data_IF_975767293694
#
_entry.id   IF_975767293694
#
_cell.length_a   1.000
_cell.length_b   1.000
_cell.length_c   1.000
_cell.angle_alpha   90.00
_cell.angle_beta   90.00
_cell.angle_gamma   90.00
#
_symmetry.space_group_name_H-M   'P 1'
#
loop_
_entity.id
_entity.type
_entity.pdbx_description
1 polymer ?
#
# COMPACT_ATOMS: atom_id res chain seq x y z
N UNK A 1 -16.83 -19.78 -23.19
CA UNK A 1 -16.48 -18.64 -23.39
C UNK A 1 -16.31 -17.07 -22.70
N UNK A 2 -15.04 -16.83 -22.26
CA UNK A 2 -15.09 -15.72 -22.09
C UNK A 2 -15.99 -14.34 -22.66
N UNK A 3 -16.99 -13.45 -22.55
CA UNK A 3 -17.73 -12.66 -22.92
C UNK A 3 -16.40 -11.42 -22.55
N UNK A 4 -15.28 -11.15 -23.55
CA UNK A 4 -14.75 -9.90 -24.19
C UNK A 4 -15.48 -9.06 -23.26
N UNK A 5 -15.18 -8.22 -22.57
CA UNK A 5 -16.40 -7.01 -21.89
C UNK A 5 -15.85 -5.96 -23.12
N UNK A 6 -16.40 -5.45 -24.14
CA UNK A 6 -16.53 -4.16 -24.71
C UNK A 6 -15.49 -3.13 -24.21
N UNK A 7 -15.27 -2.99 -23.12
CA UNK A 7 -15.25 -1.54 -22.51
C UNK A 7 -13.92 -1.98 -21.66
N UNK A 8 -12.72 -1.20 -21.96
CA UNK A 8 -11.41 -1.43 -20.79
C UNK A 8 -11.59 -1.76 -19.83
N UNK A 9 -10.55 -2.66 -18.75
CA UNK A 9 -11.68 -3.09 -17.59
C UNK A 9 -11.05 -1.87 -16.86
N UNK A 10 -11.65 -1.91 -15.68
CA UNK A 10 -11.68 -0.84 -14.58
C UNK A 10 -10.92 -1.55 -13.48
N UNK A 11 -9.78 -0.96 -12.53
CA UNK A 11 -9.63 -0.94 -11.90
C UNK A 11 -9.47 0.28 -10.83
N UNK A 12 -10.11 -0.28 -9.51
CA UNK A 12 -9.98 0.81 -8.51
C UNK A 12 -9.50 0.32 -7.25
N UNK A 13 -8.52 1.86 -7.33
CA UNK A 13 -7.47 1.48 -6.33
C UNK A 13 -7.66 2.54 -4.93
N UNK A 14 -7.29 1.99 -3.87
CA UNK A 14 -7.27 2.92 -2.95
C UNK A 14 -5.70 2.85 -2.35
N UNK A 15 -5.30 3.77 -2.01
CA UNK A 15 -4.28 4.29 -0.81
C UNK A 15 -4.72 4.96 -0.25
N UNK A 16 -4.18 5.09 1.08
CA UNK A 16 -4.51 5.69 2.17
C UNK A 16 -3.15 6.48 2.59
N UNK A 17 -2.04 6.53 2.07
CA UNK A 17 -0.74 6.89 2.65
C UNK A 17 0.27 7.18 1.58
N UNK A 18 1.03 7.81 1.78
CA UNK A 18 2.59 8.33 0.79
C UNK A 18 3.37 7.10 0.48
N UNK A 19 3.38 5.85 1.24
CA UNK A 19 4.12 4.29 1.12
C UNK A 19 3.04 3.98 -0.38
N UNK A 20 1.73 4.04 0.06
CA UNK A 20 1.18 3.07 -0.87
C UNK A 20 0.22 3.68 -2.13
N UNK A 21 0.56 5.42 -2.07
CA UNK A 21 0.36 6.15 -3.35
C UNK A 21 1.67 5.56 -4.09
N UNK A 22 2.85 5.61 -3.70
CA UNK A 22 4.18 5.33 -4.21
C UNK A 22 4.27 3.77 -4.96
N UNK A 23 3.38 2.71 -4.16
CA UNK A 23 3.02 1.41 -4.95
C UNK A 23 2.26 1.34 -5.37
N UNK A 24 1.22 2.01 -5.35
CA UNK A 24 -0.07 2.54 -5.96
C UNK A 24 0.57 2.68 -7.59
N UNK A 25 0.97 3.38 -8.27
CA UNK A 25 1.91 4.24 -9.11
C UNK A 25 2.67 3.18 -10.00
N UNK A 26 3.79 2.73 -8.99
CA UNK A 26 4.22 1.70 -10.22
C UNK A 26 3.44 0.36 -10.30
N UNK A 27 2.42 0.24 -9.81
CA UNK A 27 1.23 -1.44 -9.83
C UNK A 27 0.87 -0.37 -11.49
N UNK A 28 0.32 0.58 -11.35
CA UNK A 28 -0.32 1.35 -12.40
C UNK A 28 0.20 1.39 -13.83
N UNK A 29 1.78 1.46 -13.78
CA UNK A 29 2.52 1.17 -14.54
C UNK A 29 3.00 0.33 -15.20
N UNK A 30 3.03 -1.07 -14.42
CA UNK A 30 3.65 -2.17 -14.24
C UNK A 30 1.96 -2.75 -15.27
N UNK A 31 0.98 -3.09 -14.62
CA UNK A 31 -0.23 -3.13 -15.30
C UNK A 31 -0.22 -2.22 -16.68
N UNK A 32 -0.14 -1.66 -16.87
CA UNK A 32 -0.25 -1.14 -18.48
C UNK A 32 0.52 -1.61 -19.25
N UNK A 33 1.62 -1.90 -19.30
CA UNK A 33 2.74 -2.43 -19.96
C UNK A 33 3.04 -3.77 -19.70
N UNK A 34 2.33 -4.44 -19.19
CA UNK A 34 1.61 -6.30 -19.17
C UNK A 34 0.77 -6.55 -19.60
N UNK A 35 -0.35 -5.68 -19.58
CA UNK A 35 -1.72 -5.76 -20.26
C UNK A 35 -1.59 -5.37 -21.65
N UNK A 36 -1.34 -4.87 -21.96
CA UNK A 36 -0.92 -4.67 -23.56
C UNK A 36 -1.97 -3.89 -24.45
N UNK A 37 -3.26 -3.76 -23.62
CA UNK A 37 -4.75 -2.67 -23.80
C UNK A 37 -4.34 -1.93 -22.82
N UNK A 38 -5.69 -0.82 -23.47
CA UNK A 38 -6.08 0.08 -22.43
C UNK A 38 -6.63 0.26 -21.23
N UNK A 39 -5.62 0.41 -20.30
CA UNK A 39 -7.23 0.22 -18.99
C UNK A 39 -7.26 1.47 -18.20
N UNK A 40 -8.41 1.61 -17.52
CA UNK A 40 -9.26 2.39 -16.72
C UNK A 40 -8.40 2.35 -15.38
N UNK A 41 -8.28 3.59 -14.68
CA UNK A 41 -8.17 3.53 -13.19
C UNK A 41 -9.11 4.87 -12.40
N UNK A 42 -9.64 4.36 -11.50
CA UNK A 42 -10.14 5.19 -10.44
C UNK A 42 -9.58 4.76 -9.15
N UNK A 43 -10.47 5.74 -8.11
CA UNK A 43 -10.13 5.48 -6.28
C UNK A 43 -9.78 6.54 -5.76
N UNK A 44 -9.06 6.29 -4.77
CA UNK A 44 -8.38 7.07 -4.34
C UNK A 44 -6.40 7.28 -3.82
N UNK A 45 -5.50 8.19 -4.24
CA UNK A 45 -4.33 8.04 -4.81
C UNK A 45 -3.97 9.40 -4.22
N UNK A 46 -2.72 9.83 -3.96
CA UNK A 46 -1.74 10.60 -3.73
C UNK A 46 -1.19 10.81 -5.22
N UNK A 47 -0.36 12.07 -4.88
CA UNK A 47 0.32 12.76 -6.69
C UNK A 47 0.86 12.08 -7.39
N UNK A 48 1.68 10.79 -6.83
CA UNK A 48 1.94 9.52 -7.52
C UNK A 48 1.37 8.98 -8.65
N UNK A 49 0.40 8.56 -8.06
CA UNK A 49 -0.93 7.90 -8.85
C UNK A 49 -1.86 8.39 -9.31
N UNK A 50 -2.27 9.77 -9.17
CA UNK A 50 -2.78 10.99 -9.92
C UNK A 50 -1.95 11.13 -11.66
N UNK A 51 -0.33 11.48 -11.19
CA UNK A 51 0.22 11.69 -12.01
C UNK A 51 0.54 9.85 -13.39
N UNK A 52 0.64 9.39 -12.84
CA UNK A 52 0.50 7.57 -13.67
C UNK A 52 -1.19 7.79 -13.87
N UNK A 53 -2.32 8.67 -13.76
CA UNK A 53 -3.76 8.64 -14.36
C UNK A 53 -4.63 8.17 -13.48
N UNK A 54 -4.26 8.18 -12.11
CA UNK A 54 -5.60 8.22 -11.37
C UNK A 54 -6.52 9.23 -11.43
N UNK A 55 -8.12 8.67 -11.42
CA UNK A 55 -9.17 9.65 -11.65
C UNK A 55 -9.00 9.36 -9.49
N UNK A 56 -8.49 10.61 -9.12
CA UNK A 56 -8.76 10.61 -7.31
C UNK A 56 -10.13 11.21 -6.77
N UNK A 57 -11.40 10.36 -5.68
CA UNK A 57 -12.19 11.05 -6.17
C UNK A 57 -12.63 11.55 -4.63
N UNK A 58 -11.45 11.99 -3.93
CA UNK A 58 -11.15 12.85 -2.88
C UNK A 58 -9.78 13.16 -2.73
N UNK A 59 -9.21 14.50 -2.02
CA UNK A 59 -8.07 13.93 -1.54
C UNK A 59 -7.39 12.82 -1.03
N UNK A 60 -6.69 12.30 -0.92
CA UNK A 60 -5.86 11.20 -0.14
C UNK A 60 -5.60 11.55 1.04
N UNK A 61 -5.21 12.63 1.60
CA UNK A 61 -5.04 13.61 2.99
C UNK A 61 -5.99 13.22 3.71
N UNK A 62 -7.29 13.40 3.21
CA UNK A 62 -8.55 12.94 4.07
C UNK A 62 -8.49 11.48 5.05
N UNK A 63 -7.76 11.03 4.36
CA UNK A 63 -7.80 9.54 5.21
C UNK A 63 -6.81 9.11 5.57
N UNK A 64 -5.53 10.37 5.82
CA UNK A 64 -3.92 9.79 6.14
C UNK A 64 -4.06 10.95 7.29
N UNK A 65 -4.48 9.98 8.61
CA UNK A 65 -4.60 10.04 9.91
C UNK A 65 -3.19 9.71 10.58
N UNK A 66 -2.67 10.55 11.13
CA UNK A 66 -1.58 10.40 12.30
C UNK A 66 -1.44 10.08 13.67
N UNK A 67 -1.96 9.54 14.27
CA UNK A 67 -1.29 9.33 15.66
C UNK A 67 -3.04 9.23 16.60
N UNK A 68 -2.91 8.74 17.72
CA UNK A 68 -4.46 8.99 18.60
C UNK A 68 -5.11 10.40 18.75
N UNK A 69 -4.47 11.19 18.71
CA UNK A 69 -4.72 12.74 18.82
C UNK A 69 -5.82 13.16 17.82
N UNK A 70 -5.41 12.62 16.43
CA UNK A 70 -5.78 13.32 15.53
C UNK A 70 -7.18 11.97 14.99
N UNK A 71 -7.15 11.01 15.51
CA UNK A 71 -8.11 10.12 14.76
C UNK A 71 -9.74 10.38 15.34
N UNK A 72 -10.03 10.48 16.66
CA UNK A 72 -11.21 10.76 17.35
C UNK A 72 -11.83 11.97 16.32
N UNK A 73 -11.49 13.33 16.38
CA UNK A 73 -11.90 14.38 15.48
C UNK A 73 -11.89 14.05 14.43
N UNK A 74 -10.96 13.25 13.61
CA UNK A 74 -11.32 12.50 12.49
C UNK A 74 -12.20 11.54 11.82
N UNK A 75 -12.49 10.87 12.68
CA UNK A 75 -14.09 9.84 12.45
C UNK A 75 -14.88 10.15 11.98
N UNK A 76 -15.43 11.40 11.72
CA UNK A 76 -16.65 11.70 11.17
C UNK A 76 -16.17 11.93 9.52
N UNK A 77 -15.08 12.43 9.20
CA UNK A 77 -14.65 12.82 8.09
C UNK A 77 -14.16 11.41 7.77
N UNK A 78 -13.68 10.44 8.24
CA UNK A 78 -13.17 8.70 8.32
C UNK A 78 -14.47 8.28 7.38
N UNK A 79 -15.58 8.42 8.24
CA UNK A 79 -16.80 7.80 7.50
C UNK A 79 -17.28 8.18 6.72
N UNK A 80 -17.52 9.37 6.68
CA UNK A 80 -17.89 9.89 5.24
C UNK A 80 -17.40 9.83 4.04
N UNK A 81 -15.54 9.31 4.26
CA UNK A 81 -14.67 9.31 2.80
C UNK A 81 -14.87 7.80 2.81
N UNK A 82 -14.88 6.40 3.92
CA UNK A 82 -15.69 5.55 3.43
C UNK A 82 -16.84 4.72 3.03
N UNK A 83 -17.98 5.82 3.10
CA UNK A 83 -19.32 5.43 2.52
C UNK A 83 -18.89 5.91 1.14
N UNK A 84 -18.46 7.22 0.84
CA UNK A 84 -17.92 7.86 -0.45
C UNK A 84 -17.58 6.28 -1.79
N UNK A 85 -16.21 5.83 -0.48
CA UNK A 85 -15.39 5.55 -1.24
C UNK A 85 -16.20 4.07 -2.02
N UNK A 86 -17.16 3.84 -1.20
CA UNK A 86 -17.99 2.08 -1.37
C UNK A 86 -19.13 2.42 -2.37
N UNK A 87 -19.61 3.71 -2.35
CA UNK A 87 -20.31 4.08 -3.25
C UNK A 87 -20.21 4.27 -4.94
N UNK A 88 -18.78 4.74 -4.69
CA UNK A 88 -18.07 5.47 -5.86
C UNK A 88 -17.48 4.13 -6.34
N UNK A 89 -17.08 2.62 -5.43
CA UNK A 89 -17.27 1.30 -6.27
C UNK A 89 -18.52 0.81 -6.77
N UNK A 90 -19.58 0.90 -5.81
CA UNK A 90 -20.72 -0.23 -6.67
C UNK A 90 -21.29 0.90 -7.78
N UNK A 91 -20.99 2.21 -7.94
CA UNK A 91 -22.08 3.28 -8.97
C UNK A 91 -20.41 2.98 -10.32
N UNK A 92 -19.01 2.88 -10.22
CA UNK A 92 -18.23 2.50 -11.28
C UNK A 92 -18.24 0.78 -11.42
N UNK A 93 -18.99 0.44 -10.80
CA UNK A 93 -18.58 -1.16 -11.10
C UNK A 93 -17.40 -1.78 -11.71
N UNK A 94 -16.38 -1.47 -10.55
CA UNK A 94 -15.18 -2.15 -11.37
C UNK A 94 -14.96 -3.61 -11.61
N UNK A 95 -13.93 -3.84 -12.14
CA UNK A 95 -13.39 -5.79 -12.26
C UNK A 95 -12.35 -5.82 -11.25
N UNK A 96 -11.62 -5.02 -10.71
CA UNK A 96 -11.25 -5.46 -9.29
C UNK A 96 -10.64 -4.03 -8.61
N UNK A 97 -11.06 -4.04 -7.25
CA UNK A 97 -10.73 -3.40 -6.22
C UNK A 97 -9.30 -3.65 -5.18
N UNK A 98 -8.29 -2.62 -5.62
CA UNK A 98 -6.99 -2.90 -4.78
C UNK A 98 -6.89 -1.77 -4.00
N UNK A 99 -6.81 -2.88 -2.65
CA UNK A 99 -6.25 -1.95 -1.00
C UNK A 99 -5.24 -1.99 -1.16
N UNK A 100 -4.38 -0.93 -1.07
CA UNK A 100 -2.41 -0.75 -0.94
C UNK A 100 -2.32 0.00 0.62
N UNK A 101 -1.63 -0.94 1.04
CA UNK A 101 -1.36 -0.40 2.48
C UNK A 101 -2.05 -0.62 3.48
N UNK A 102 -2.22 1.30 3.94
CA UNK A 102 -3.22 1.49 5.00
C UNK A 102 -4.57 0.42 5.55
N UNK A 103 -3.59 -0.32 6.32
CA UNK A 103 -4.82 -1.45 6.98
C UNK A 103 -6.04 -0.84 7.69
N UNK A 104 -5.91 0.10 8.02
CA UNK A 104 -7.32 0.93 9.18
C UNK A 104 -8.29 1.15 7.46
N UNK A 105 -8.11 1.78 6.87
CA UNK A 105 -8.84 2.35 6.15
C UNK A 105 -9.40 1.10 4.79
N UNK A 106 -8.82 0.79 3.48
CA UNK A 106 -8.35 -0.05 2.66
C UNK A 106 -9.27 -1.61 3.46
N UNK A 107 -9.12 -2.18 4.73
CA UNK A 107 -9.54 -3.53 4.78
C UNK A 107 -10.87 -3.55 5.32
N UNK A 108 -11.44 -1.68 5.82
CA UNK A 108 -12.97 -1.49 5.74
C UNK A 108 -13.31 -1.24 4.83
N UNK A 109 -13.06 -1.07 3.49
CA UNK A 109 -13.35 -0.69 2.51
C UNK A 109 -13.68 -2.55 1.96
N UNK A 110 -12.73 -2.81 2.03
CA UNK A 110 -12.60 -4.36 1.55
C UNK A 110 -14.02 -5.28 2.23
N UNK A 111 -13.70 -5.17 3.68
CA UNK A 111 -14.61 -5.72 4.60
C UNK A 111 -16.03 -5.53 3.96
N UNK A 112 -16.31 -4.19 3.55
CA UNK A 112 -17.94 -3.92 3.32
C UNK A 112 -18.27 -3.78 2.17
N UNK A 113 -17.44 -4.27 0.97
CA UNK A 113 -17.45 -4.80 -0.18
C UNK A 113 -18.00 -6.52 -0.17
N UNK A 114 -16.81 -7.03 1.04
CA UNK A 114 -17.14 -8.19 0.58
C UNK A 114 -18.24 -8.64 1.09
N UNK A 115 -19.19 -7.97 2.66
CA UNK A 115 -20.36 -8.52 3.44
C UNK A 115 -21.26 -8.02 2.01
N UNK A 116 -21.37 -7.20 1.08
CA UNK A 116 -22.20 -6.82 -0.07
C UNK A 116 -22.15 -8.07 -1.10
N UNK A 117 -21.07 -8.90 -1.24
CA UNK A 117 -20.81 -9.55 -2.91
C UNK A 117 -22.38 -10.21 -2.82
N UNK A 118 -22.91 -11.00 -2.40
CA UNK A 118 -24.37 -11.64 -2.75
C UNK A 118 -25.31 -11.11 -3.16
N UNK A 119 -25.25 -9.29 -3.00
CA UNK A 119 -26.35 -9.22 -3.85
C UNK A 119 -25.59 -8.40 -5.16
N UNK A 120 -24.53 -8.71 -5.58
CA UNK A 120 -24.05 -8.44 -7.00
C UNK A 120 -23.74 -9.61 -7.76
N UNK A 121 -24.62 -9.69 -9.10
CA UNK A 121 -24.35 -10.58 -10.46
C UNK A 121 -23.24 -10.64 -10.40
N UNK A 122 -22.36 -9.65 -10.41
CA UNK A 122 -21.02 -9.63 -10.92
C UNK A 122 -19.77 -8.83 -10.18
N UNK A 123 -19.66 -9.38 -8.70
CA UNK A 123 -18.79 -8.59 -8.03
C UNK A 123 -17.52 -8.49 -8.26
N UNK A 124 -16.77 -7.21 -8.13
CA UNK A 124 -15.37 -7.30 -8.20
C UNK A 124 -14.49 -8.08 -7.42
N UNK A 125 -13.08 -8.20 -8.02
CA UNK A 125 -12.08 -9.50 -7.11
C UNK A 125 -11.55 -8.34 -6.08
N UNK A 126 -11.51 -8.62 -5.10
CA UNK A 126 -11.01 -7.94 -3.87
C UNK A 126 -9.63 -8.30 -3.63
N UNK A 127 -8.72 -7.13 -3.69
CA UNK A 127 -7.42 -7.43 -3.94
C UNK A 127 -6.73 -6.81 -2.64
N UNK A 128 -6.10 -6.89 -1.90
CA UNK A 128 -5.35 -6.23 -0.15
C UNK A 128 -3.95 -6.72 -1.05
N UNK A 129 -3.11 -5.36 -1.75
CA UNK A 129 -1.97 -4.93 -1.57
C UNK A 129 -0.69 -4.79 -0.56
N UNK A 130 0.28 -5.64 -0.35
CA UNK A 130 0.93 -5.17 1.42
C UNK A 130 -0.41 -5.53 2.25
N UNK A 131 0.23 -7.02 3.03
CA UNK A 131 -0.09 -7.58 4.17
C UNK A 131 -0.02 -6.26 5.81
N UNK A 132 -1.38 -6.94 6.49
CA UNK A 132 -1.26 -6.33 7.68
C UNK A 132 0.01 -7.25 8.32
N UNK A 133 1.08 -6.60 9.15
CA UNK A 133 1.93 -7.26 9.92
C UNK A 133 0.98 -8.21 11.43
N UNK A 134 0.04 -9.38 10.87
CA UNK A 134 -0.48 -10.03 11.48
C UNK A 134 0.66 -10.73 12.45
N UNK A 135 1.70 -11.32 11.72
CA UNK A 135 2.87 -11.64 12.63
C UNK A 135 3.38 -11.14 13.67
N UNK A 136 3.46 -9.54 14.18
CA UNK A 136 3.56 -8.79 14.70
C UNK A 136 2.95 -9.07 16.12
N UNK A 137 1.61 -9.81 16.22
CA UNK A 137 0.82 -9.95 16.96
C UNK A 137 0.97 -11.70 17.88
N UNK A 138 0.56 -11.86 18.93
CA UNK A 138 0.89 -13.04 19.06
C UNK A 138 -0.63 -13.88 19.27
N UNK A 139 -1.90 -13.35 18.70
CA UNK A 139 -2.69 -13.92 17.59
C UNK A 139 -3.03 -13.53 16.25
N UNK A 140 -1.59 -13.91 15.80
CA UNK A 140 -1.37 -13.79 14.20
C UNK A 140 -2.31 -14.79 13.60
N UNK A 141 -2.82 -16.20 13.77
CA UNK A 141 -3.24 -17.35 13.06
C UNK A 141 -4.61 -16.29 12.90
N UNK A 142 -5.12 -15.70 13.90
CA UNK A 142 -6.67 -15.19 13.99
C UNK A 142 -7.14 -13.70 13.61
N UNK A 143 -5.67 -13.31 13.09
CA UNK A 143 -5.53 -12.14 12.53
C UNK A 143 -5.35 -12.47 10.68
N UNK A 144 -5.07 -13.74 10.21
CA UNK A 144 -5.00 -13.56 9.34
C UNK A 144 -5.96 -14.17 8.70
N UNK A 145 -6.73 -15.17 9.44
CA UNK A 145 -7.67 -16.02 9.25
C UNK A 145 -8.93 -15.11 8.74
N UNK A 146 -9.27 -13.64 9.70
CA UNK A 146 -9.72 -12.87 9.23
C UNK A 146 -9.95 -12.12 7.61
N UNK A 147 -8.81 -12.31 7.46
CA UNK A 147 -9.21 -11.85 5.64
C UNK A 147 -9.74 -13.25 4.89
N UNK A 148 -9.58 -14.38 5.21
CA UNK A 148 -10.26 -15.74 4.14
C UNK A 148 -11.46 -15.09 3.43
N UNK A 149 -12.01 -14.71 4.55
CA UNK A 149 -13.19 -14.07 3.65
C UNK A 149 -13.78 -12.92 2.92
N UNK A 150 -12.59 -12.12 3.07
CA UNK A 150 -12.60 -10.68 2.65
C UNK A 150 -12.22 -10.25 1.42
N UNK A 151 -10.76 -10.70 1.21
CA UNK A 151 -9.84 -10.71 -0.05
C UNK A 151 -10.17 -12.32 -0.80
N UNK A 152 -9.57 -11.47 -2.34
CA UNK A 152 -10.26 -12.96 -3.28
C UNK A 152 -8.35 -13.11 -3.26
N UNK A 153 -7.39 -12.52 -3.02
CA UNK A 153 -6.00 -12.11 -3.33
C UNK A 153 -5.20 -11.18 -2.51
N UNK A 154 -4.41 -12.31 -1.33
CA UNK A 154 -3.12 -11.17 -0.46
C UNK A 154 -1.85 -10.74 -1.47
N UNK A 155 -1.59 -9.59 -1.66
CA UNK A 155 -0.15 -9.80 -1.98
C UNK A 155 0.84 -9.16 -0.75
N UNK A 156 1.81 -10.39 -0.77
CA UNK A 156 2.55 -9.85 0.74
C UNK A 156 4.13 -9.38 -0.16
N UNK A 157 4.89 -8.69 0.29
CA UNK A 157 6.19 -8.67 0.21
C UNK A 157 7.18 -8.80 0.84
N UNK A 158 7.05 -9.55 2.13
CA UNK A 158 7.88 -10.55 2.67
C UNK A 158 7.37 -12.16 2.74
N UNK A 159 8.80 -12.79 2.21
CA UNK A 159 9.02 -14.54 2.09
C UNK A 159 8.28 -15.00 2.85
N UNK A 160 8.43 -14.51 4.21
CA UNK A 160 7.65 -15.45 5.44
C UNK A 160 5.91 -14.65 5.81
N UNK A 161 5.60 -14.01 5.19
CA UNK A 161 4.16 -13.66 5.12
C UNK A 161 3.24 -14.60 4.57
N UNK A 162 3.40 -15.11 3.55
CA UNK A 162 2.55 -16.23 2.48
C UNK A 162 2.22 -17.05 3.29
N UNK A 163 3.33 -18.17 3.63
CA UNK A 163 3.04 -19.33 4.94
C UNK A 163 1.76 -18.95 5.82
N UNK A 164 1.94 -17.77 6.72
CA UNK A 164 1.02 -17.62 7.70
C UNK A 164 -0.26 -17.36 6.97
N UNK A 165 -0.13 -16.42 6.20
CA UNK A 165 -1.83 -16.32 5.27
C UNK A 165 -2.36 -17.83 5.28
N UNK A 166 -1.62 -18.44 4.19
CA UNK A 166 -1.89 -19.37 3.24
C UNK A 166 -2.38 -20.69 4.58
N UNK A 167 -1.69 -21.13 5.33
CA UNK A 167 -2.21 -21.89 6.75
C UNK A 167 -3.23 -21.40 7.05
N UNK A 168 -4.21 -19.86 7.35
CA UNK A 168 -5.26 -19.44 7.58
C UNK A 168 -5.99 -19.33 6.17
N UNK A 169 -5.92 -20.00 5.31
CA UNK A 169 -7.07 -20.53 4.18
C UNK A 169 -7.13 -18.81 3.56
N UNK A 170 -6.30 -17.72 3.62
CA UNK A 170 -6.19 -16.65 2.71
C UNK A 170 -5.01 -16.89 1.37
N UNK A 171 -5.59 -17.00 0.37
CA UNK A 171 -5.37 -17.12 -0.86
C UNK A 171 -4.60 -15.99 -1.21
N UNK A 172 -2.62 -16.45 -1.49
CA UNK A 172 -1.81 -15.20 -1.18
C UNK A 172 -0.14 -15.55 -1.83
N UNK A 173 0.35 -14.24 -2.70
CA UNK A 173 0.89 -14.24 -3.61
C UNK A 173 2.29 -13.58 -3.13
N UNK A 174 3.44 -14.15 -2.72
CA UNK A 174 4.80 -12.85 -2.65
C UNK A 174 4.81 -12.49 -3.58
N UNK A 175 4.97 -10.84 -3.82
CA UNK A 175 5.42 -10.13 -5.00
C UNK A 175 6.79 -9.46 -4.75
N UNK A 176 7.25 -9.46 -3.84
CA UNK A 176 8.63 -8.73 -2.85
C UNK A 176 8.83 -7.24 -3.03
N UNK A 177 9.65 -6.62 -2.24
CA UNK A 177 8.84 -5.42 -1.84
C UNK A 177 9.57 -4.27 -2.90
N UNK A 178 8.67 -3.38 -3.18
CA UNK A 178 9.23 -2.72 -4.21
C UNK A 178 10.54 -1.78 -3.93
N UNK A 179 10.83 -1.59 -2.88
CA UNK A 179 12.78 -0.77 -3.02
C UNK A 179 13.03 -1.77 -3.25
N UNK A 180 13.39 -3.23 -3.67
CA UNK A 180 14.41 -4.03 -4.11
C UNK A 180 13.86 -3.43 -5.60
N UNK A 181 13.15 -3.36 -6.54
CA UNK A 181 13.21 -2.91 -7.73
C UNK A 181 13.87 -1.31 -7.78
N UNK A 182 13.66 -0.58 -6.69
CA UNK A 182 14.87 0.56 -6.57
C UNK A 182 16.01 0.52 -6.24
N UNK A 183 16.93 -0.30 -5.94
CA UNK A 183 18.00 -0.19 -5.79
C UNK A 183 18.68 -1.01 -7.02
N UNK A 184 17.70 -1.91 -7.54
CA UNK A 184 18.11 -2.40 -8.95
C UNK A 184 18.59 -1.65 -10.09
N UNK A 185 17.46 -0.54 -10.12
CA UNK A 185 17.11 0.57 -11.00
C UNK A 185 18.06 1.87 -10.73
N UNK A 186 18.96 2.00 -9.18
CA UNK A 186 20.09 2.69 -9.37
C UNK A 186 21.52 2.44 -8.85
N UNK A 187 21.51 1.25 -9.20
CA UNK A 187 22.61 0.01 -8.64
C UNK A 187 23.90 -0.39 -10.17
N UNK A 188 23.13 0.95 -10.87
CA UNK A 188 23.87 0.99 -12.39
C UNK A 188 25.04 1.94 -11.59
N UNK A 189 25.49 1.74 -10.04
CA UNK A 189 26.94 2.94 -9.73
C UNK A 189 27.81 2.20 -10.40
N UNK A 190 28.57 2.45 -11.25
CA UNK A 190 30.12 2.26 -11.70
C UNK A 190 31.32 1.87 -10.75
N UNK A 191 32.13 1.12 -10.62
CA UNK A 191 33.05 0.88 -9.55
C UNK A 191 33.57 2.46 -9.41
N UNK A 192 34.02 3.21 -10.25
CA UNK A 192 34.19 5.27 -10.09
C UNK A 192 33.48 5.77 -9.35
N UNK A 193 32.21 5.26 -9.07
CA UNK A 193 31.19 5.71 -8.36
C UNK A 193 31.59 5.51 -6.87
N UNK A 194 32.15 4.18 -6.32
CA UNK A 194 32.22 3.80 -5.34
C UNK A 194 34.06 4.20 -4.57
N UNK A 195 34.86 4.13 -5.24
CA UNK A 195 36.51 4.84 -5.13
C UNK A 195 36.18 6.55 -4.38
N UNK A 196 35.18 6.66 -4.27
CA UNK A 196 35.18 8.30 -3.26
C UNK A 196 34.12 8.62 -2.53
N UNK A 197 33.64 7.51 -2.04
CA UNK A 197 32.80 7.42 -0.69
C UNK A 197 34.10 7.08 0.67
N UNK A 198 33.76 8.00 1.62
CA UNK A 198 34.48 7.70 2.42
C UNK A 198 34.45 6.27 3.06
N UNK A 199 35.04 5.71 3.76
CA UNK A 199 35.02 3.81 3.91
C UNK A 199 34.44 3.82 5.22
N UNK A 200 34.71 5.46 6.28
CA UNK A 200 34.06 5.83 7.68
C UNK A 200 33.16 6.44 7.91
N UNK A 201 31.80 6.22 6.75
CA UNK A 201 30.75 7.33 6.74
C UNK A 201 29.83 6.61 7.95
N UNK A 202 29.28 7.41 8.90
CA UNK A 202 28.10 6.95 10.01
C UNK A 202 26.51 7.09 8.78
N UNK A 203 25.85 6.48 8.68
CA UNK A 203 25.01 6.92 8.26
C UNK A 203 23.76 6.75 9.49
N UNK A 204 23.16 8.19 9.21
CA UNK A 204 21.95 8.14 9.84
C UNK A 204 20.41 8.09 9.78
N UNK A 205 19.79 7.37 10.04
CA UNK A 205 18.34 7.11 10.02
C UNK A 205 17.00 7.45 10.72
N UNK A 206 17.15 8.71 11.01
CA UNK A 206 16.14 9.18 11.65
C UNK A 206 14.68 9.23 11.30
N UNK A 207 14.46 8.29 10.53
CA UNK A 207 12.89 8.37 9.84
C UNK A 207 12.82 8.68 8.79
N UNK A 208 11.11 8.79 8.49
CA UNK A 208 10.62 9.48 7.08
C UNK A 208 9.37 10.36 7.64
N UNK A 209 9.39 10.51 8.33
CA UNK A 209 8.17 11.48 8.96
C UNK A 209 8.92 12.56 9.57
N UNK A 210 8.21 13.81 9.43
CA UNK A 210 9.16 15.35 9.75
C UNK A 210 9.08 14.87 11.21
N UNK A 211 7.75 14.30 12.22
CA UNK A 211 8.27 14.59 13.60
C UNK A 211 8.68 13.29 14.00
N UNK A 212 9.34 11.92 13.57
CA UNK A 212 10.18 11.06 12.92
C UNK A 212 11.71 12.00 14.06
N UNK A 213 11.97 12.52 12.60
CA UNK A 213 13.10 13.19 12.21
C UNK A 213 13.36 14.13 13.43
N UNK A 214 12.63 15.08 13.94
CA UNK A 214 12.59 16.31 14.92
C UNK A 214 12.94 15.11 16.18
N UNK A 215 12.06 13.79 16.38
CA UNK A 215 12.62 13.42 17.77
C UNK A 215 13.64 12.68 17.74
N UNK A 216 14.23 11.60 16.71
CA UNK A 216 14.89 11.10 16.71
C UNK A 216 16.43 11.76 16.20
N UNK A 217 16.62 13.21 15.21
CA UNK A 217 17.92 13.29 15.01
C UNK A 217 18.89 14.28 15.28
N UNK A 218 18.13 14.55 16.67
CA UNK A 218 18.87 15.07 17.84
C UNK A 218 19.80 14.20 18.93
N UNK A 219 19.10 12.91 19.00
CA UNK A 219 19.79 12.36 19.80
C UNK A 219 20.82 11.47 18.73
N UNK A 220 20.69 11.01 17.60
CA UNK A 220 21.47 10.22 16.67
C UNK A 220 22.67 11.43 16.56
N UNK A 221 22.70 12.39 16.30
CA UNK A 221 24.11 13.87 15.88
C UNK A 221 24.51 13.94 17.53
N UNK A 222 24.03 13.76 18.17
CA UNK A 222 24.82 13.49 19.78
C UNK A 222 25.46 11.84 19.78
N UNK A 223 25.03 10.83 19.89
CA UNK A 223 25.88 9.66 19.36
C UNK A 223 26.58 9.68 18.39
N UNK A 224 26.81 10.41 16.99
CA UNK A 224 27.31 9.93 16.14
C UNK A 224 29.11 11.33 16.52
N UNK A 225 29.00 12.09 17.26
CA UNK A 225 29.54 13.44 17.96
C UNK A 225 30.54 12.44 18.47
N UNK A 226 29.52 11.46 19.42
CA UNK A 226 30.09 10.58 21.11
C UNK A 226 31.39 9.78 19.84
N UNK A 227 31.19 8.66 19.03
CA UNK A 227 31.73 8.03 18.31
C UNK A 227 32.54 8.53 17.61
N UNK A 228 32.81 9.94 16.83
CA UNK A 228 33.87 10.60 16.03
C UNK A 228 34.63 11.04 17.17
N UNK A 229 34.60 11.11 18.55
CA UNK A 229 35.72 11.72 19.35
C UNK A 229 36.46 10.38 19.56
N UNK A 230 36.01 9.03 19.87
CA UNK A 230 36.45 8.17 20.42
C UNK A 230 36.96 7.29 19.21
N UNK A 231 37.09 7.43 17.99
CA UNK A 231 37.80 6.80 16.99
C UNK A 231 38.91 7.74 16.65
#
# INVERSE_FOLDING_TARGET
GTRLSMRPPLIFLVAGETSGDAIGARLMHALRREHGAPLRFAGVGGERMRAAGLHSIFPMADISVMGFAELVPALPRLAMRLYQTIRSVQDSAPDVVVGIDSKAFCLRVLRALAAERQKHRAPPALIQYVAPSAWAFADAPRRAAGLASVVDELLVLLPFEAPLFEAAGVPCTFVGHPAMDEATETDVETDEDQAGRPRDALCLLAGSRIHEVHANLPLMLRAADEIARES
#
